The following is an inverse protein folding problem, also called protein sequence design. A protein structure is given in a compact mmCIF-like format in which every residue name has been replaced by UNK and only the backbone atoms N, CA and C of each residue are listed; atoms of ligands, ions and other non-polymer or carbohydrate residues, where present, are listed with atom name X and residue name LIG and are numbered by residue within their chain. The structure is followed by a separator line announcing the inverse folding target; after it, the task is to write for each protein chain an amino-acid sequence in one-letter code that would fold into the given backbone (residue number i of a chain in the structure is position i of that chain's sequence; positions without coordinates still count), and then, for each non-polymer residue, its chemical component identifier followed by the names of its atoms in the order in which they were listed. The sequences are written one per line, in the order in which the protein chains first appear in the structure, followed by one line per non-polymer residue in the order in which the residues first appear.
data_IF_078664865185
#
_entry.id   IF_078664865185
#
_cell.length_a   1.000
_cell.length_b   1.000
_cell.length_c   1.000
_cell.angle_alpha   90.00
_cell.angle_beta   90.00
_cell.angle_gamma   90.00
#
_symmetry.space_group_name_H-M   'P 1'
#
loop_
_entity.id
_entity.type
_entity.pdbx_description
1 polymer ?
#
# COMPACT_ATOMS: atom_id res chain seq x y z
N UNK A 1 34.93 42.70 -3.68
CA UNK A 1 35.57 41.83 -3.39
C UNK A 1 34.03 40.75 -2.84
N UNK A 2 33.37 40.14 -3.37
CA UNK A 2 32.36 39.67 -3.29
C UNK A 2 31.69 38.08 -3.62
N UNK A 3 31.85 37.26 -2.35
CA UNK A 3 31.69 35.80 -2.95
C UNK A 3 30.44 35.58 -2.89
N UNK A 4 29.69 35.31 -4.34
CA UNK A 4 28.93 35.05 -4.56
C UNK A 4 28.06 33.49 -3.91
N UNK A 5 27.17 33.61 -2.80
CA UNK A 5 27.13 31.99 -2.04
C UNK A 5 26.63 31.15 -3.38
N UNK A 6 27.24 29.99 -3.65
CA UNK A 6 26.38 28.70 -4.08
C UNK A 6 24.94 28.49 -3.87
N UNK A 7 23.74 28.37 -4.17
CA UNK A 7 22.58 28.14 -3.76
C UNK A 7 22.96 26.37 -4.36
N UNK A 8 22.61 25.91 -2.88
CA UNK A 8 22.86 24.20 -2.99
C UNK A 8 21.47 24.18 -3.87
N UNK A 9 21.43 23.30 -5.23
CA UNK A 9 20.21 22.67 -5.54
C UNK A 9 19.85 21.69 -4.72
N UNK A 10 19.03 22.14 -3.87
CA UNK A 10 17.92 21.09 -3.34
C UNK A 10 17.41 19.67 -3.69
N UNK A 11 17.95 18.59 -3.40
CA UNK A 11 17.63 17.25 -4.32
C UNK A 11 16.14 17.65 -4.04
N UNK A 12 15.67 17.17 -5.63
CA UNK A 12 14.21 17.09 -5.62
C UNK A 12 13.86 15.19 -5.12
N UNK A 13 14.32 15.20 -3.95
CA UNK A 13 13.87 14.02 -3.35
C UNK A 13 13.07 14.14 -2.27
N UNK A 14 11.66 14.01 -2.94
CA UNK A 14 10.46 14.79 -2.34
C UNK A 14 9.11 15.12 -3.24
N UNK A 15 9.13 14.32 -4.29
CA UNK A 15 8.15 14.38 -5.52
C UNK A 15 7.14 13.74 -4.47
N UNK A 16 6.40 15.12 -3.72
CA UNK A 16 4.91 14.59 -3.06
C UNK A 16 4.34 13.71 -4.53
N UNK A 17 4.13 12.78 -3.73
CA UNK A 17 3.81 11.25 -4.59
C UNK A 17 1.73 12.06 -4.29
N UNK A 18 1.42 12.31 -5.70
CA UNK A 18 0.28 12.43 -5.85
C UNK A 18 -0.40 11.37 -5.76
N UNK A 19 -1.36 10.72 -4.00
CA UNK A 19 -1.91 9.46 -3.69
C UNK A 19 -2.59 9.25 -4.40
N UNK A 20 -2.46 9.11 -5.79
CA UNK A 20 -3.72 8.22 -6.54
C UNK A 20 -4.11 6.90 -5.70
N UNK A 21 -5.15 6.78 -5.35
CA UNK A 21 -5.19 5.47 -4.22
C UNK A 21 -5.30 4.49 -5.52
N UNK A 22 -4.70 3.02 -4.74
CA UNK A 22 -4.79 1.88 -5.18
C UNK A 22 -5.80 1.13 -5.63
N UNK A 23 -7.34 1.84 -5.45
CA UNK A 23 -8.24 1.89 -6.11
C UNK A 23 -8.27 2.09 -7.85
N UNK A 24 -8.02 2.80 -8.50
CA UNK A 24 -7.82 3.20 -9.45
C UNK A 24 -7.01 2.31 -10.62
N UNK A 25 -6.67 1.64 -10.13
CA UNK A 25 -5.54 0.16 -10.27
C UNK A 25 -6.18 -0.85 -10.82
N UNK A 26 -7.43 -0.82 -9.89
CA UNK A 26 -8.36 -2.22 -10.49
C UNK A 26 -8.70 -2.66 -11.47
N UNK A 27 -8.75 -3.42 -12.20
CA UNK A 27 -8.93 -3.97 -13.71
C UNK A 27 -10.51 -3.79 -13.81
N UNK A 28 -11.30 -3.77 -12.46
CA UNK A 28 -12.85 -3.41 -12.90
C UNK A 28 -13.05 -2.24 -12.72
N UNK A 29 -12.49 -1.28 -12.30
CA UNK A 29 -12.85 0.24 -11.55
C UNK A 29 -13.30 0.61 -12.71
N UNK A 30 -12.99 0.71 -14.04
CA UNK A 30 -13.77 1.15 -15.41
C UNK A 30 -14.64 0.44 -15.40
N UNK A 31 -15.33 -0.73 -15.42
CA UNK A 31 -16.63 -0.97 -15.07
C UNK A 31 -17.57 -0.63 -13.98
N UNK A 32 -17.10 0.08 -13.21
CA UNK A 32 -17.98 0.42 -12.02
C UNK A 32 -18.37 1.76 -12.27
N UNK A 33 -19.63 1.82 -13.09
CA UNK A 33 -20.13 2.84 -13.65
C UNK A 33 -20.79 3.85 -12.06
N UNK A 34 -20.72 3.34 -11.08
CA UNK A 34 -21.11 4.14 -9.70
C UNK A 34 -19.76 4.20 -8.66
N UNK A 35 -19.08 4.51 -8.52
CA UNK A 35 -18.16 4.66 -6.97
C UNK A 35 -18.56 4.30 -5.67
N UNK A 36 -20.29 4.14 -5.75
CA UNK A 36 -21.24 3.87 -4.33
C UNK A 36 -21.27 2.47 -4.36
N UNK A 37 -20.95 1.61 -5.50
CA UNK A 37 -21.42 -0.32 -5.54
C UNK A 37 -19.69 -0.59 -4.70
N UNK A 38 -18.99 0.22 -5.10
CA UNK A 38 -18.23 0.36 -4.04
C UNK A 38 -18.51 0.04 -2.50
N UNK A 39 -18.74 -0.59 -1.42
CA UNK A 39 -18.86 -0.17 -0.36
C UNK A 39 -17.33 0.58 0.29
N UNK A 40 -17.23 1.10 0.30
CA UNK A 40 -15.46 1.98 0.81
C UNK A 40 -15.38 1.20 2.45
N UNK A 41 -16.65 1.70 3.18
CA UNK A 41 -16.80 1.39 4.62
C UNK A 41 -15.76 -0.25 4.87
N UNK A 42 -17.27 -1.14 3.84
CA UNK A 42 -16.52 -2.43 4.46
C UNK A 42 -15.34 -2.76 3.85
N UNK A 43 -14.80 -2.09 2.46
CA UNK A 43 -13.51 -2.67 2.05
C UNK A 43 -12.30 -1.80 3.08
N UNK A 44 -12.21 -0.49 3.87
CA UNK A 44 -11.75 -0.39 4.48
C UNK A 44 -11.29 -0.61 5.51
N UNK A 45 -12.59 -1.19 6.03
CA UNK A 45 -12.53 -1.86 7.66
C UNK A 45 -11.77 -3.47 7.37
N UNK A 46 -12.34 -3.90 6.24
CA UNK A 46 -11.44 -5.25 5.66
C UNK A 46 -9.86 -5.01 6.01
N UNK A 47 -9.59 -3.93 5.07
CA UNK A 47 -8.06 -3.93 5.21
C UNK A 47 -7.77 -3.20 6.53
N UNK A 48 -8.09 -2.36 7.66
CA UNK A 48 -7.61 -1.92 8.27
C UNK A 48 -7.69 -3.27 9.27
N UNK A 49 -8.42 -3.94 9.76
CA UNK A 49 -8.70 -5.00 10.83
C UNK A 49 -7.39 -5.77 9.93
N UNK A 50 -7.30 -6.06 8.79
CA UNK A 50 -6.39 -7.47 8.62
C UNK A 50 -4.97 -6.80 8.91
N UNK A 51 -4.40 -5.56 8.48
CA UNK A 51 -3.57 -4.83 9.35
C UNK A 51 -3.17 -4.42 10.58
N UNK A 52 -4.31 -4.45 11.33
CA UNK A 52 -3.88 -4.32 12.68
C UNK A 52 -4.04 -5.84 13.42
N UNK A 53 -4.67 -6.82 12.70
CA UNK A 53 -4.84 -7.70 13.54
C UNK A 53 -3.38 -8.25 12.72
N UNK A 54 -2.47 -8.09 12.13
CA UNK A 54 -1.27 -8.74 11.84
C UNK A 54 -0.45 -7.72 12.38
N UNK A 55 -0.28 -6.46 12.73
CA UNK A 55 0.82 -5.46 13.51
C UNK A 55 0.39 -6.20 14.94
N UNK A 56 -0.41 -6.20 15.54
CA UNK A 56 -1.13 -7.01 16.98
C UNK A 56 -0.52 -8.52 16.76
N UNK A 57 0.14 -8.78 15.99
CA UNK A 57 -0.50 -10.58 16.29
C UNK A 57 -1.30 -10.97 16.99
N UNK A 58 -2.31 -10.81 16.74
CA UNK A 58 -3.70 -11.46 17.38
C UNK A 58 -3.68 -12.97 16.67
N UNK A 59 -3.87 -13.97 17.56
CA UNK A 59 -3.80 -15.00 17.48
C UNK A 59 -5.05 -15.76 16.49
N UNK A 60 -5.12 -16.27 15.40
CA UNK A 60 -5.91 -16.60 14.64
C UNK A 60 -7.17 -15.25 13.77
N UNK A 61 -7.03 -14.06 14.10
CA UNK A 61 -7.68 -12.96 13.20
C UNK A 61 -6.60 -12.51 11.58
N UNK A 62 -5.04 -13.07 12.35
CA UNK A 62 -4.72 -12.33 11.22
C UNK A 62 -4.71 -13.19 9.94
N UNK A 63 -4.47 -12.24 8.61
CA UNK A 63 -4.42 -13.21 7.32
C UNK A 63 -3.18 -13.92 7.05
N UNK A 64 -1.72 -13.90 7.73
CA UNK A 64 -0.40 -14.69 7.31
C UNK A 64 -0.79 -16.13 7.37
N UNK A 65 -1.32 -16.37 6.28
CA UNK A 65 -1.93 -18.07 6.23
C UNK A 65 -1.00 -18.27 4.99
N UNK A 66 -0.52 -19.65 4.51
CA UNK A 66 -0.28 -20.13 3.99
C UNK A 66 -0.21 -20.11 2.40
N UNK A 67 -1.21 -19.35 2.03
CA UNK A 67 -1.42 -19.10 0.33
C UNK A 67 -1.53 -17.36 0.62
N UNK A 68 -1.31 -16.83 1.71
CA UNK A 68 -0.66 -15.21 1.71
C UNK A 68 0.94 -15.50 1.69
N UNK A 69 1.60 -16.49 2.30
CA UNK A 69 3.12 -16.32 2.11
C UNK A 69 3.96 -16.78 0.50
N UNK A 70 3.06 -17.98 -0.05
CA UNK A 70 2.81 -18.20 -1.26
C UNK A 70 2.86 -16.90 -2.32
N UNK A 71 1.85 -16.24 -2.06
CA UNK A 71 2.12 -14.72 -2.66
C UNK A 71 2.97 -13.78 -2.37
N UNK A 72 3.31 -13.73 -1.42
CA UNK A 72 4.75 -13.06 -1.11
C UNK A 72 5.93 -13.59 -1.95
N UNK A 73 5.77 -14.98 -1.86
CA UNK A 73 7.44 -15.81 -2.99
C UNK A 73 7.04 -15.01 -4.40
N UNK A 74 5.47 -15.12 -4.79
CA UNK A 74 5.40 -15.32 -6.43
C UNK A 74 5.91 -13.50 -6.32
N UNK A 75 4.90 -12.68 -5.37
CA UNK A 75 5.67 -11.18 -5.63
C UNK A 75 7.29 -10.92 -5.29
N UNK A 76 7.60 -11.82 -4.80
CA UNK A 76 9.54 -11.74 -4.66
C UNK A 76 9.36 -10.71 -3.95
N UNK A 77 8.91 -10.78 -2.80
CA UNK A 77 8.59 -9.81 -1.45
C UNK A 77 8.91 -10.39 0.02
N UNK A 78 10.20 -9.76 0.96
CA UNK A 78 9.87 -10.73 2.49
C UNK A 78 9.79 -11.84 2.54
N UNK A 79 11.40 -12.32 1.82
CA UNK A 79 12.02 -13.63 1.71
C UNK A 79 11.84 -14.60 3.51
N UNK A 80 12.06 -13.90 4.10
CA UNK A 80 11.77 -14.17 5.48
C UNK A 80 10.79 -15.16 5.76
N UNK A 81 9.61 -14.40 5.18
CA UNK A 81 7.96 -15.22 5.99
C UNK A 81 7.43 -15.93 4.65
N UNK A 82 8.63 -16.65 3.64
CA UNK A 82 8.45 -17.51 2.41
C UNK A 82 8.31 -18.81 2.91
N UNK A 83 7.41 -19.70 2.74
CA UNK A 83 7.48 -21.01 2.88
C UNK A 83 8.55 -21.89 3.36
#
# INVERSE_FOLDING_TARGET
MGKKKNRKKRSKFGTEVEKESIFWDLPYWEALVLCHNLDVMHIEKNVCDNIINTLLNVKGKSKDGLNSRKDLQKMNIRHELHP
#
